data_IF_881101000299
#
_entry.id   IF_881101000299
#
_cell.length_a   1.000
_cell.length_b   1.000
_cell.length_c   1.000
_cell.angle_alpha   90.00
_cell.angle_beta   90.00
_cell.angle_gamma   90.00
#
_symmetry.space_group_name_H-M   'P 1'
#
loop_
_entity.id
_entity.type
_entity.pdbx_description
1 polymer ?
#
# COMPACT_ATOMS: atom_id res chain seq x y z
N UNK A 1 -3.34 -25.07 4.27
CA UNK A 1 -4.32 -25.60 4.34
C UNK A 1 -4.82 -24.65 5.34
N UNK A 2 -4.38 -24.17 6.25
CA UNK A 2 -5.51 -23.18 7.32
C UNK A 2 -4.96 -21.94 6.79
N UNK A 3 -4.37 -20.99 6.49
CA UNK A 3 -4.21 -19.82 5.86
C UNK A 3 -5.23 -19.58 4.57
N UNK A 4 -5.62 -20.60 3.31
CA UNK A 4 -6.45 -20.61 2.96
C UNK A 4 -7.75 -21.15 3.33
N UNK A 5 -8.32 -21.94 4.65
CA UNK A 5 -9.30 -21.83 4.67
C UNK A 5 -9.89 -20.66 5.33
N UNK A 6 -8.94 -20.10 6.24
CA UNK A 6 -9.10 -18.62 6.67
C UNK A 6 -9.23 -17.42 5.98
N UNK A 7 -8.57 -17.58 4.45
CA UNK A 7 -8.89 -16.60 3.43
C UNK A 7 -10.48 -16.77 3.04
N UNK A 8 -10.94 -18.07 2.65
CA UNK A 8 -11.74 -18.59 2.12
C UNK A 8 -13.07 -17.70 3.16
N UNK A 9 -13.13 -18.25 4.46
CA UNK A 9 -14.13 -18.07 5.43
C UNK A 9 -14.32 -15.83 5.61
N UNK A 10 -12.88 -15.77 5.22
CA UNK A 10 -12.86 -14.12 5.54
C UNK A 10 -13.39 -13.24 4.65
N UNK A 11 -13.51 -14.11 2.84
CA UNK A 11 -14.18 -13.37 1.62
C UNK A 11 -15.30 -13.87 2.06
N UNK A 12 -16.01 -15.16 2.38
CA UNK A 12 -17.46 -15.27 2.56
C UNK A 12 -18.12 -14.36 3.84
N UNK A 13 -17.51 -13.85 4.67
CA UNK A 13 -18.24 -12.85 5.40
C UNK A 13 -17.98 -11.76 4.80
N UNK A 14 -17.22 -11.01 3.86
CA UNK A 14 -16.83 -9.83 3.13
C UNK A 14 -17.85 -10.05 1.97
N UNK A 15 -18.66 -10.57 1.56
CA UNK A 15 -19.74 -10.82 0.49
C UNK A 15 -20.92 -10.13 0.86
N UNK A 16 -21.85 -10.45 2.20
CA UNK A 16 -22.98 -9.21 2.16
C UNK A 16 -22.04 -7.83 2.99
N UNK A 17 -21.30 -7.57 3.35
CA UNK A 17 -21.10 -6.55 3.04
C UNK A 17 -20.56 -5.69 2.16
N UNK A 18 -19.97 -6.39 1.03
CA UNK A 18 -19.91 -5.85 -0.60
C UNK A 18 -21.53 -5.39 -0.89
N UNK A 19 -22.08 -5.61 -0.57
CA UNK A 19 -23.80 -5.79 -1.06
C UNK A 19 -24.55 -4.61 -0.24
N UNK A 20 -24.47 -4.25 0.58
CA UNK A 20 -25.00 -3.27 1.36
C UNK A 20 -24.42 -1.86 1.61
N UNK A 21 -23.67 -1.72 1.56
CA UNK A 21 -22.97 -0.09 1.20
C UNK A 21 -21.61 0.31 -0.24
N UNK A 22 -22.50 0.34 -0.99
CA UNK A 22 -21.13 0.33 -2.34
C UNK A 22 -20.30 1.58 -2.20
N UNK A 23 -20.86 2.82 -1.50
CA UNK A 23 -19.91 3.89 -1.70
C UNK A 23 -18.62 4.02 -0.76
N UNK A 24 -19.36 3.80 0.25
CA UNK A 24 -18.32 3.64 1.40
C UNK A 24 -17.34 2.57 1.86
N UNK A 25 -18.08 1.69 1.62
CA UNK A 25 -16.65 0.70 0.81
C UNK A 25 -15.70 0.72 0.07
N UNK A 26 -15.90 1.55 -0.72
CA UNK A 26 -14.83 1.75 -2.28
C UNK A 26 -14.61 2.74 -1.61
N UNK A 27 -14.46 3.58 -0.61
CA UNK A 27 -13.50 4.99 -0.21
C UNK A 27 -12.88 4.13 1.16
N UNK A 28 -13.13 3.37 1.96
CA UNK A 28 -12.42 2.56 2.76
C UNK A 28 -11.88 1.51 2.51
N UNK A 29 -11.63 0.80 1.08
CA UNK A 29 -11.09 0.04 0.34
C UNK A 29 -10.22 0.62 -0.30
N UNK A 30 -9.98 1.90 -0.67
CA UNK A 30 -9.07 2.78 -1.52
C UNK A 30 -8.13 3.37 -0.51
N UNK A 31 -8.57 3.66 0.76
CA UNK A 31 -7.60 4.46 1.56
C UNK A 31 -7.26 3.07 2.85
N UNK A 32 -7.47 2.26 2.98
CA UNK A 32 -6.91 1.12 3.74
C UNK A 32 -6.02 0.49 2.56
N UNK A 33 -6.69 -0.40 1.87
CA UNK A 33 -5.84 -1.04 0.82
C UNK A 33 -4.58 0.13 0.57
N UNK A 34 -4.74 1.53 -0.12
CA UNK A 34 -3.63 2.23 -0.40
C UNK A 34 -2.51 2.80 0.74
N UNK A 35 -3.23 2.64 1.52
CA UNK A 35 -2.06 2.62 3.21
C UNK A 35 -0.96 1.15 3.55
N UNK A 36 -1.72 0.22 3.19
CA UNK A 36 -1.25 -0.65 3.24
C UNK A 36 -0.59 -1.04 2.33
N UNK A 37 -0.61 -1.04 1.43
CA UNK A 37 0.08 -1.32 -0.06
C UNK A 37 1.40 -0.49 -0.21
N UNK A 38 0.57 0.98 -0.27
CA UNK A 38 1.97 1.58 0.14
C UNK A 38 3.00 1.37 1.51
N UNK A 39 2.66 1.12 2.43
CA UNK A 39 3.51 0.82 3.53
C UNK A 39 4.23 -0.34 3.46
N UNK A 40 3.68 -1.76 2.49
CA UNK A 40 4.50 -2.43 2.36
C UNK A 40 5.63 -2.47 1.14
N UNK A 41 5.56 -2.05 0.09
CA UNK A 41 6.19 -1.48 -1.26
C UNK A 41 7.49 -0.77 -0.36
N UNK A 42 7.40 0.32 0.27
CA UNK A 42 7.97 1.09 0.98
C UNK A 42 9.00 0.14 1.79
N UNK A 43 8.63 -0.52 2.55
CA UNK A 43 9.06 -1.33 3.45
C UNK A 43 10.18 -2.75 2.95
N UNK A 44 9.38 -2.36 1.65
CA UNK A 44 10.29 -3.55 0.73
C UNK A 44 11.92 -2.67 0.26
N UNK A 45 11.57 -1.71 0.04
CA UNK A 45 12.31 -0.96 -0.54
C UNK A 45 13.44 -0.55 0.37
N UNK A 46 12.86 -0.22 1.92
CA UNK A 46 13.68 0.89 2.51
C UNK A 46 14.50 0.05 3.50
N UNK A 47 14.10 -1.42 3.76
CA UNK A 47 14.90 -2.20 4.14
C UNK A 47 15.88 -2.85 3.82
N UNK A 48 16.32 -2.63 2.49
CA UNK A 48 18.03 -2.69 1.63
C UNK A 48 18.49 -1.50 1.90
N UNK A 49 17.88 -0.42 2.62
CA UNK A 49 19.16 0.80 2.57
C UNK A 49 18.77 1.43 4.08
N UNK A 50 18.36 1.08 5.08
CA UNK A 50 18.13 1.99 6.38
C UNK A 50 18.10 0.86 7.36
N UNK A 51 17.88 1.35 8.75
CA UNK A 51 17.89 0.39 10.02
C UNK A 51 15.97 0.49 10.18
N UNK A 52 15.70 -0.73 10.89
CA UNK A 52 14.18 -0.95 10.75
C UNK A 52 13.74 0.60 11.76
N UNK A 53 14.92 1.04 12.44
CA UNK A 53 14.05 2.26 13.39
C UNK A 53 13.70 3.40 12.48
N UNK A 54 15.01 3.72 11.52
CA UNK A 54 14.86 5.07 10.36
C UNK A 54 13.65 4.31 9.27
N UNK A 55 13.51 3.56 8.94
CA UNK A 55 11.84 2.88 8.36
C UNK A 55 10.79 3.43 8.99
N UNK A 56 10.57 3.16 10.77
CA UNK A 56 9.38 3.69 11.32
C UNK A 56 9.67 5.04 11.33
N UNK A 57 10.77 5.79 11.78
CA UNK A 57 10.64 7.37 11.60
C UNK A 57 10.16 7.92 10.21
N UNK A 58 10.89 7.36 9.01
CA UNK A 58 10.49 7.89 8.08
C UNK A 58 9.02 7.39 7.66
N UNK A 59 8.54 6.62 7.68
CA UNK A 59 7.40 5.96 7.54
C UNK A 59 5.91 7.06 8.24
N UNK A 60 6.74 7.34 9.46
CA UNK A 60 5.61 8.07 10.47
C UNK A 60 5.52 9.81 9.52
N UNK A 61 6.63 10.33 9.30
CA UNK A 61 6.87 11.36 9.15
C UNK A 61 6.14 11.79 7.41
N UNK A 62 6.11 10.54 7.05
CA UNK A 62 5.23 11.24 5.39
C UNK A 62 4.37 9.82 5.49
N UNK A 63 3.38 9.75 6.11
CA UNK A 63 2.07 9.17 5.85
C UNK A 63 1.21 9.48 5.07
N UNK A 64 1.08 10.84 4.96
CA UNK A 64 0.20 11.38 3.92
C UNK A 64 0.64 11.30 2.89
N UNK A 65 1.89 11.20 2.18
CA UNK A 65 2.50 10.62 1.18
C UNK A 65 2.69 9.22 0.41
N UNK A 66 2.78 8.47 1.72
CA UNK A 66 2.75 7.33 1.57
C UNK A 66 1.08 6.77 0.86
N UNK A 67 0.14 7.73 1.27
CA UNK A 67 -1.10 7.52 1.13
C UNK A 67 -1.61 7.87 0.05
N UNK A 68 -1.27 9.14 -0.32
CA UNK A 68 -1.61 9.38 -1.54
C UNK A 68 -0.91 8.48 -2.69
N UNK A 69 0.51 8.10 -2.56
CA UNK A 69 0.93 7.11 -3.55
C UNK A 69 0.42 5.94 -3.62
N UNK A 70 -0.28 5.31 -2.49
CA UNK A 70 -0.34 3.62 -1.75
C UNK A 70 -2.19 4.08 -2.62
N UNK A 71 -3.29 5.12 -2.71
CA UNK A 71 -4.12 5.08 -3.38
C UNK A 71 -4.18 5.33 -4.68
N UNK A 72 -2.98 5.40 -5.09
CA UNK A 72 -3.09 5.88 -7.13
C UNK A 72 -3.13 4.15 -7.03
N UNK A 73 -1.76 3.71 -6.28
CA UNK A 73 -1.17 2.44 -6.49
C UNK A 73 -2.81 0.86 -6.50
N UNK A 74 -3.19 1.45 -5.39
CA UNK A 74 -4.53 0.90 -5.30
C UNK A 74 -5.77 0.77 -6.39
N UNK A 75 -5.88 2.10 -6.83
CA UNK A 75 -6.55 2.65 -8.37
C UNK A 75 -6.46 1.94 -8.89
N UNK A 76 -4.91 2.05 -9.72
CA UNK A 76 -4.26 0.98 -10.81
C UNK A 76 -4.56 -0.16 -10.45
N UNK A 77 -4.35 -1.05 -10.04
CA UNK A 77 -4.89 -2.77 -9.43
C UNK A 77 -6.03 -2.61 -9.61
N UNK A 78 -7.08 -2.10 -10.13
CA UNK A 78 -8.53 -2.75 -10.10
C UNK A 78 -8.71 -2.20 -11.42
N UNK A 79 -7.76 -1.78 -12.41
CA UNK A 79 -7.85 -2.45 -13.94
C UNK A 79 -7.20 -3.82 -14.07
N UNK A 80 -7.75 -4.57 -14.47
CA UNK A 80 -7.56 -6.31 -14.57
C UNK A 80 -5.95 -6.14 -15.91
N UNK A 81 -6.01 -5.40 -16.74
CA UNK A 81 -4.56 -5.44 -17.50
C UNK A 81 -3.56 -4.41 -16.93
N UNK A 82 -3.98 -3.60 -16.65
CA UNK A 82 -3.10 -2.26 -15.84
C UNK A 82 -2.42 -2.87 -14.02
N UNK A 83 -3.19 -3.82 -13.90
CA UNK A 83 -2.57 -4.79 -12.45
C UNK A 83 -1.59 -5.13 -12.71
N UNK A 84 -0.87 -6.17 -14.18
CA UNK A 84 0.35 -6.79 -14.36
C UNK A 84 1.44 -6.20 -14.33
N UNK A 85 1.55 -4.76 -14.81
CA UNK A 85 2.48 -3.41 -14.61
C UNK A 85 2.44 -2.48 -13.28
N UNK A 86 1.22 -3.16 -12.50
CA UNK A 86 1.35 -2.29 -11.19
C UNK A 86 2.87 -2.68 -10.29
N UNK A 87 2.67 -3.59 -10.05
CA UNK A 87 4.00 -4.00 -8.95
C UNK A 87 5.38 -3.08 -9.33
N UNK A 88 5.39 -3.06 -10.79
CA UNK A 88 6.78 -2.48 -11.10
C UNK A 88 6.90 -0.86 -10.81
N UNK A 89 5.48 -0.58 -11.41
CA UNK A 89 5.35 0.91 -11.18
C UNK A 89 5.01 1.38 -9.75
N UNK A 90 4.84 0.54 -8.74
CA UNK A 90 4.53 0.49 -7.61
C UNK A 90 5.97 0.88 -6.45
N UNK A 91 6.87 -0.66 -7.23
CA UNK A 91 8.38 -0.39 -6.80
C UNK A 91 9.11 0.84 -7.54
N UNK A 92 9.20 1.20 -8.39
CA UNK A 92 9.73 2.28 -9.15
C UNK A 92 9.42 3.62 -8.68
N UNK A 93 8.22 3.61 -7.58
CA UNK A 93 7.69 5.10 -7.49
C UNK A 93 7.96 4.78 -6.24
N UNK A 94 8.05 3.85 -4.83
CA UNK A 94 8.27 3.97 -3.83
C UNK A 94 10.00 4.01 -3.93
N UNK A 95 11.07 3.65 -4.42
CA UNK A 95 12.23 3.94 -4.80
C UNK A 95 12.69 5.38 -4.99
N UNK A 96 12.01 6.06 -6.31
CA UNK A 96 11.89 7.50 -5.92
C UNK A 96 11.41 8.28 -4.68
N UNK A 97 10.82 7.83 -4.38
CA UNK A 97 9.73 8.66 -3.49
C UNK A 97 11.28 8.41 -2.23
N UNK A 98 11.54 7.28 -1.93
CA UNK A 98 12.42 6.80 -0.92
C UNK A 98 13.67 7.92 -0.95
N UNK A 99 14.30 7.88 -2.61
CA UNK A 99 15.48 8.64 -2.67
C UNK A 99 15.30 10.10 -2.83
N UNK A 100 14.23 10.79 -3.20
CA UNK A 100 13.66 11.68 -3.10
C UNK A 100 13.58 12.32 -1.50
N UNK A 101 13.15 11.30 -0.20
CA UNK A 101 13.11 11.91 0.55
C UNK A 101 14.25 12.24 1.63
N UNK A 102 15.27 11.17 1.25
CA UNK A 102 16.58 10.96 1.42
C UNK A 102 17.65 11.95 1.21
N UNK A 103 17.12 12.66 -0.60
CA UNK A 103 17.90 13.59 -0.82
C UNK A 103 17.61 15.26 0.07
N UNK A 104 15.94 15.20 0.77
CA UNK A 104 16.01 16.78 1.15
C UNK A 104 16.44 16.50 2.59
N UNK A 105 17.30 15.45 3.10
CA UNK A 105 18.03 15.68 4.53
C UNK A 105 17.01 15.41 5.63
N UNK A 106 15.82 15.18 5.10
CA UNK A 106 15.11 14.74 6.73
C UNK A 106 15.42 13.41 6.79
N UNK A 107 15.88 13.40 8.20
CA UNK A 107 16.44 12.20 8.68
C UNK A 107 15.66 11.06 8.20
N UNK A 108 16.13 9.85 7.72
CA UNK A 108 16.00 8.84 7.40
C UNK A 108 15.95 8.05 8.92
#
# INVERSE_FOLDING_TARGET
ARFLALSILLNLIALPVYLLLPAVNLVLFYFLNGYLISREYFDMVAIRRVDKAEIVSMRRAYRGRLLGFGAVIAFLMTVPLVNLFVPVFATATMVHLFQGLRRKGIPA
#
